data_IF_882129908129
#
_entry.id   IF_882129908129
#
_cell.length_a   1.000
_cell.length_b   1.000
_cell.length_c   1.000
_cell.angle_alpha   90.00
_cell.angle_beta   90.00
_cell.angle_gamma   90.00
#
_symmetry.space_group_name_H-M   'P 1'
#
loop_
_entity.id
_entity.type
_entity.pdbx_description
1 polymer ?
#
# COMPACT_ATOMS: atom_id res chain seq x y z
N UNK A 1 15.05 -21.88 -2.73
CA UNK A 1 13.66 -20.55 -2.70
C UNK A 1 13.92 -20.04 -3.95
N UNK A 2 12.78 -19.81 -4.53
CA UNK A 2 12.60 -19.70 -5.91
C UNK A 2 12.64 -17.99 -6.50
N UNK A 3 13.27 -17.97 -7.82
CA UNK A 3 13.26 -16.27 -7.59
C UNK A 3 11.92 -16.55 -8.21
N UNK A 4 11.17 -17.05 -8.52
CA UNK A 4 9.28 -17.26 -9.58
C UNK A 4 8.42 -16.96 -8.10
N UNK A 5 8.57 -17.65 -6.65
CA UNK A 5 7.35 -17.33 -5.63
C UNK A 5 7.95 -16.02 -5.70
N UNK A 6 9.02 -15.62 -5.30
CA UNK A 6 9.42 -13.89 -5.01
C UNK A 6 9.24 -13.05 -6.04
N UNK A 7 9.55 -13.25 -7.70
CA UNK A 7 8.83 -12.69 -8.82
C UNK A 7 6.82 -12.39 -8.83
N UNK A 8 6.24 -13.35 -8.10
CA UNK A 8 5.06 -13.24 -7.72
C UNK A 8 4.89 -12.18 -6.74
N UNK A 9 5.13 -12.50 -5.90
CA UNK A 9 4.48 -11.55 -4.73
C UNK A 9 4.84 -10.19 -5.06
N UNK A 10 6.39 -9.99 -5.21
CA UNK A 10 6.24 -8.30 -5.67
C UNK A 10 6.03 -7.77 -6.81
N UNK A 11 5.67 -8.93 -7.77
CA UNK A 11 4.57 -8.02 -8.55
C UNK A 11 3.56 -7.62 -7.98
N UNK A 12 2.88 -8.48 -7.21
CA UNK A 12 1.35 -8.15 -6.77
C UNK A 12 1.71 -6.72 -5.91
N UNK A 13 3.03 -6.62 -5.00
CA UNK A 13 2.71 -5.79 -4.03
C UNK A 13 3.03 -4.17 -5.11
N UNK A 14 3.93 -4.18 -6.45
CA UNK A 14 3.93 -3.33 -7.03
C UNK A 14 2.80 -3.09 -7.69
N UNK A 15 2.28 -3.95 -8.79
CA UNK A 15 0.96 -3.60 -8.80
C UNK A 15 -0.21 -3.00 -8.35
N UNK A 16 -0.72 -3.43 -7.00
CA UNK A 16 -1.17 -2.55 -5.98
C UNK A 16 -0.76 -1.49 -5.37
N UNK A 17 0.26 -0.93 -6.15
CA UNK A 17 0.98 0.41 -5.62
C UNK A 17 0.11 1.20 -7.13
N UNK A 18 0.67 0.55 -8.20
CA UNK A 18 0.45 1.53 -9.06
C UNK A 18 -1.16 1.61 -9.23
N UNK A 19 -2.47 0.63 -8.96
CA UNK A 19 -3.35 1.11 -9.04
C UNK A 19 -3.69 2.51 -7.74
N UNK A 20 -2.93 1.95 -6.39
CA UNK A 20 -3.16 3.31 -6.03
C UNK A 20 -2.65 4.82 -6.15
N UNK A 21 -1.38 4.36 -7.29
CA UNK A 21 -1.34 5.82 -7.65
C UNK A 21 -2.04 6.39 -8.58
N UNK A 22 -2.91 5.67 -9.54
CA UNK A 22 -3.64 5.71 -10.68
C UNK A 22 -5.04 6.85 -10.10
N UNK A 23 -5.45 5.66 -8.93
CA UNK A 23 -7.18 6.40 -8.52
C UNK A 23 -6.58 7.47 -7.79
N UNK A 24 -5.56 7.75 -7.22
CA UNK A 24 -5.07 8.51 -6.27
C UNK A 24 -5.00 9.69 -6.82
N UNK A 25 -4.45 9.59 -8.06
CA UNK A 25 -4.36 10.69 -8.84
C UNK A 25 -5.42 11.63 -9.57
N UNK A 26 -6.60 10.74 -9.99
CA UNK A 26 -7.82 10.94 -10.53
C UNK A 26 -8.76 11.38 -9.20
N UNK A 27 -8.78 10.59 -8.17
CA UNK A 27 -9.52 11.57 -7.32
C UNK A 27 -8.89 12.02 -6.35
N UNK A 28 -7.57 13.19 -6.36
CA UNK A 28 -7.02 14.11 -6.00
C UNK A 28 -7.08 15.13 -6.77
N UNK A 29 -6.96 14.94 -8.15
CA UNK A 29 -8.14 15.92 -9.34
C UNK A 29 -9.69 16.33 -9.00
N UNK A 30 -10.31 14.73 -8.71
CA UNK A 30 -11.93 15.73 -8.65
C UNK A 30 -12.35 16.03 -7.02
N UNK A 31 -11.22 16.17 -6.06
CA UNK A 31 -11.78 16.61 -4.97
C UNK A 31 -10.86 18.28 -4.84
N UNK A 32 -9.73 18.58 -6.07
CA UNK A 32 -9.63 20.11 -6.55
C UNK A 32 -10.73 20.62 -6.86
N UNK A 33 -10.93 19.55 -7.69
CA UNK A 33 -12.72 20.38 -8.61
C UNK A 33 -13.71 20.63 -8.10
N UNK A 34 -14.27 20.02 -6.90
CA UNK A 34 -15.00 20.07 -5.98
C UNK A 34 -14.93 21.17 -5.21
N UNK A 35 -13.69 21.36 -4.22
CA UNK A 35 -13.46 21.65 -3.38
C UNK A 35 -12.42 23.47 -3.36
N UNK A 36 -11.83 23.30 -4.35
CA UNK A 36 -10.91 24.04 -5.02
C UNK A 36 -9.57 24.05 -3.94
N UNK A 37 -9.01 23.33 -3.27
CA UNK A 37 -8.32 22.61 -2.44
C UNK A 37 -7.67 21.13 -2.45
N UNK A 38 -6.13 21.31 -2.47
CA UNK A 38 -5.91 19.74 -1.83
C UNK A 38 -5.83 19.00 -0.39
N UNK A 39 -6.51 20.31 0.36
CA UNK A 39 -6.37 19.81 1.91
C UNK A 39 -7.13 18.36 2.27
N UNK A 40 -8.02 18.30 1.94
CA UNK A 40 -8.69 16.80 1.95
C UNK A 40 -7.86 15.82 1.77
N UNK A 41 -7.60 15.60 0.07
CA UNK A 41 -6.56 14.89 -0.60
C UNK A 41 -5.40 14.39 0.59
N UNK A 42 -4.66 15.76 0.77
CA UNK A 42 -3.71 15.21 1.73
C UNK A 42 -3.91 14.82 3.11
N UNK A 43 -4.86 14.82 3.52
CA UNK A 43 -5.85 14.41 4.86
C UNK A 43 -6.54 13.27 4.21
N UNK A 44 -6.74 12.85 3.30
CA UNK A 44 -7.24 11.16 3.13
C UNK A 44 -6.02 9.89 2.86
N UNK A 45 -4.23 10.70 2.33
CA UNK A 45 -3.37 10.34 1.94
C UNK A 45 -2.21 9.97 3.42
N UNK A 46 -2.81 10.62 3.91
CA UNK A 46 -2.18 11.08 5.52
C UNK A 46 -3.08 9.71 6.15
N UNK A 47 -3.98 9.76 6.56
CA UNK A 47 -5.16 8.62 6.96
C UNK A 47 -4.84 7.24 6.43
N UNK A 48 -5.21 7.33 5.11
CA UNK A 48 -4.60 5.96 4.71
C UNK A 48 -3.38 5.61 4.86
N UNK A 49 -2.23 6.17 5.33
CA UNK A 49 -0.87 5.77 5.31
C UNK A 49 -0.64 5.51 6.91
N UNK A 50 -1.09 5.40 7.83
CA UNK A 50 -1.32 5.79 9.15
C UNK A 50 -2.22 4.20 9.04
N UNK A 51 -3.08 4.12 8.69
CA UNK A 51 -4.34 2.90 8.31
C UNK A 51 -2.78 1.28 8.07
N UNK A 52 -2.05 2.06 7.27
CA UNK A 52 -1.29 1.07 6.13
C UNK A 52 -0.04 1.16 7.67
N UNK A 53 0.47 1.74 8.15
CA UNK A 53 1.24 1.70 9.24
C UNK A 53 1.36 1.06 10.19
N UNK A 54 -0.56 1.13 10.94
CA UNK A 54 -0.82 0.28 11.41
C UNK A 54 -0.93 -1.01 11.46
N UNK A 55 -1.17 -1.76 10.41
CA UNK A 55 -1.37 -3.24 9.42
C UNK A 55 0.12 -3.50 9.73
N UNK A 56 1.16 -3.10 9.30
CA UNK A 56 2.62 -3.46 9.26
C UNK A 56 2.89 -3.57 10.48
N UNK A 57 2.71 -2.61 11.99
CA UNK A 57 3.44 -2.99 13.11
C UNK A 57 2.67 -4.17 13.64
N UNK A 58 1.43 -4.40 13.56
CA UNK A 58 1.07 -5.52 13.51
C UNK A 58 1.27 -6.98 12.87
N UNK A 59 2.23 -6.47 12.22
CA UNK A 59 2.92 -7.96 11.01
C UNK A 59 3.83 -8.66 11.44
N UNK A 60 3.08 -9.91 12.00
CA UNK A 60 4.14 -10.89 12.86
C UNK A 60 5.15 -11.52 12.27
N UNK A 61 6.24 -11.47 12.67
CA UNK A 61 7.75 -12.41 12.00
C UNK A 61 7.27 -13.88 12.00
N UNK A 62 7.75 -14.19 10.42
CA UNK A 62 7.26 -15.59 10.20
C UNK A 62 8.73 -16.18 10.63
N UNK A 63 7.83 -16.62 12.33
CA UNK A 63 9.20 -17.82 12.42
C UNK A 63 9.25 -19.12 11.82
N UNK A 64 9.96 -19.51 11.28
CA UNK A 64 10.32 -20.75 10.05
C UNK A 64 10.76 -21.68 11.39
N UNK A 65 9.66 -22.85 12.15
CA UNK A 65 9.74 -23.99 12.82
C UNK A 65 9.75 -24.73 12.11
N UNK A 66 11.38 -24.96 10.94
CA UNK A 66 11.18 -25.84 10.03
C UNK A 66 12.95 -26.61 9.66
N UNK A 67 13.16 -26.42 10.97
CA UNK A 67 15.04 -26.86 11.20
C UNK A 67 14.81 -27.73 11.98
N UNK A 68 13.94 -28.74 12.60
CA UNK A 68 14.02 -30.46 13.23
C UNK A 68 14.62 -31.09 12.62
N UNK A 69 15.94 -31.41 12.39
CA UNK A 69 16.39 -32.62 11.98
C UNK A 69 16.06 -33.37 10.86
#
# INVERSE_FOLDING_TARGET
>A
FGTGSHGVIFGIVFFSGAIGGGIGAVLAGHIFDVSGSYQLAFLTFVGVGIIGLILCLFLRPIINKGGEK
#
